data_IF_520063913089
#
_entry.id   IF_520063913089
#
_cell.length_a   1.000
_cell.length_b   1.000
_cell.length_c   1.000
_cell.angle_alpha   90.00
_cell.angle_beta   90.00
_cell.angle_gamma   90.00
#
_symmetry.space_group_name_H-M   'P 1'
#
loop_
_entity.id
_entity.type
_entity.pdbx_description
1 polymer ?
#
# COMPACT_ATOMS: atom_id res chain seq x y z
N UNK A 1 -6.50 40.51 42.16
CA UNK A 1 -5.28 40.93 40.98
C UNK A 1 -4.81 39.05 40.37
N UNK A 2 -5.24 39.12 38.89
CA UNK A 2 -5.04 38.06 38.65
C UNK A 2 -3.23 38.46 37.97
N UNK A 3 -2.54 37.62 37.56
CA UNK A 3 -2.38 35.71 37.30
C UNK A 3 -1.47 35.38 37.65
N UNK A 4 -1.03 33.93 37.30
CA UNK A 4 -0.28 33.58 36.29
C UNK A 4 -0.53 32.04 36.30
N UNK A 5 -1.12 31.01 35.08
CA UNK A 5 -0.87 30.81 34.33
C UNK A 5 0.59 29.47 34.83
N UNK A 6 0.20 28.41 34.98
CA UNK A 6 0.77 27.38 34.75
C UNK A 6 -0.05 26.37 33.91
N UNK A 7 0.15 26.35 32.98
CA UNK A 7 -0.81 25.42 31.68
C UNK A 7 0.25 24.17 31.81
N UNK A 8 0.67 23.16 32.10
CA UNK A 8 1.41 21.93 31.97
C UNK A 8 0.73 21.41 30.75
N UNK A 9 1.44 22.19 29.58
CA UNK A 9 1.59 21.57 28.55
C UNK A 9 1.84 19.82 28.39
N UNK A 10 1.70 18.44 28.82
CA UNK A 10 1.82 17.68 28.64
C UNK A 10 2.10 17.12 27.08
N UNK A 11 3.39 17.65 26.50
CA UNK A 11 3.54 17.34 24.67
C UNK A 11 3.79 15.87 25.14
N UNK A 12 2.92 14.93 25.28
CA UNK A 12 3.32 13.63 24.05
C UNK A 12 3.72 13.63 22.84
N UNK A 13 5.00 13.01 22.84
CA UNK A 13 5.47 12.76 21.54
C UNK A 13 5.01 12.07 20.73
N UNK A 14 4.00 12.15 19.69
CA UNK A 14 3.81 11.37 18.78
C UNK A 14 4.80 10.81 18.46
N UNK A 15 5.20 9.67 18.89
CA UNK A 15 6.28 8.89 18.40
C UNK A 15 5.37 8.25 17.10
N UNK A 16 6.06 7.96 15.97
CA UNK A 16 5.75 6.93 14.91
C UNK A 16 5.43 5.78 15.17
N UNK A 17 4.53 5.01 14.99
CA UNK A 17 4.09 3.67 15.55
C UNK A 17 4.57 2.29 14.89
N UNK A 18 4.99 1.92 15.43
CA UNK A 18 5.61 0.75 14.95
C UNK A 18 5.50 -0.86 14.69
N UNK A 19 5.09 -1.53 13.02
CA UNK A 19 4.78 -2.83 12.40
C UNK A 19 5.84 -3.56 13.64
N UNK A 20 5.09 -4.05 14.40
CA UNK A 20 6.04 -4.81 15.59
C UNK A 20 6.92 -6.40 14.35
N UNK A 21 6.51 -6.70 13.44
CA UNK A 21 7.87 -7.46 13.21
C UNK A 21 8.88 -6.92 11.84
N UNK A 22 9.92 -7.45 12.34
CA UNK A 22 10.78 -7.73 10.76
C UNK A 22 10.42 -6.98 9.31
N UNK A 23 11.17 -6.49 9.05
CA UNK A 23 10.48 -6.20 7.42
C UNK A 23 11.63 -7.19 6.30
N UNK A 24 10.63 -7.95 5.64
CA UNK A 24 11.45 -9.08 5.09
C UNK A 24 12.01 -8.40 3.57
N UNK A 25 12.67 -9.17 2.84
CA UNK A 25 13.27 -9.32 1.66
C UNK A 25 12.28 -8.99 0.84
N UNK A 26 11.11 -9.99 0.99
CA UNK A 26 10.13 -10.35 -0.06
C UNK A 26 8.94 -9.60 -0.02
N UNK A 27 9.01 -8.73 1.01
CA UNK A 27 8.10 -7.38 1.26
C UNK A 27 7.60 -6.52 0.34
N UNK A 28 9.19 -6.13 -0.54
CA UNK A 28 8.96 -4.61 -1.73
C UNK A 28 10.28 -4.84 -2.34
N UNK A 29 9.60 -4.28 -3.39
CA UNK A 29 11.00 -4.26 -4.50
C UNK A 29 10.96 -2.50 -4.56
N UNK A 30 11.67 -2.13 -4.95
CA UNK A 30 12.52 -0.53 -5.32
C UNK A 30 12.90 -0.36 -6.66
N UNK A 31 12.50 0.13 -7.47
CA UNK A 31 13.07 0.46 -8.88
C UNK A 31 13.46 1.59 -8.95
N UNK A 32 12.99 2.46 -8.11
CA UNK A 32 13.28 4.14 -7.92
C UNK A 32 13.64 4.48 -6.82
N UNK A 33 14.07 5.22 -6.87
CA UNK A 33 14.37 5.98 -5.07
C UNK A 33 13.20 6.69 -4.54
N UNK A 34 12.14 6.86 -5.55
CA UNK A 34 10.39 7.15 -4.86
C UNK A 34 10.18 6.49 -4.11
N UNK A 35 10.18 4.94 -4.01
CA UNK A 35 9.64 3.78 -3.48
C UNK A 35 10.43 3.55 -2.34
N UNK A 36 11.23 4.34 -1.69
CA UNK A 36 12.07 4.08 -0.93
C UNK A 36 11.26 5.51 0.39
N UNK A 37 10.74 6.25 -0.31
CA UNK A 37 10.35 7.25 0.38
C UNK A 37 8.74 6.65 1.39
N UNK A 38 8.73 7.14 2.55
CA UNK A 38 7.85 6.37 3.73
C UNK A 38 8.03 4.97 3.72
N UNK A 39 9.15 3.81 3.41
CA UNK A 39 9.20 3.35 4.00
C UNK A 39 10.40 3.05 5.24
N UNK A 40 10.74 1.86 6.18
CA UNK A 40 10.75 2.23 7.18
C UNK A 40 11.39 0.68 7.43
N UNK A 41 12.67 0.31 7.00
CA UNK A 41 13.56 -0.80 7.13
C UNK A 41 13.51 -0.94 8.82
N UNK A 42 13.37 -2.71 9.37
CA UNK A 42 13.27 -3.00 10.53
C UNK A 42 14.06 -3.92 10.28
N UNK A 43 15.75 -4.21 10.20
CA UNK A 43 16.56 -5.47 10.24
C UNK A 43 15.94 -5.96 11.09
N UNK A 44 16.99 -7.93 11.46
CA UNK A 44 16.73 -8.65 11.90
C UNK A 44 18.13 -9.42 12.63
N UNK A 45 18.99 -8.67 12.32
CA UNK A 45 20.75 -8.81 12.29
C UNK A 45 21.35 -7.72 11.83
N UNK A 46 22.33 -6.92 13.13
CA UNK A 46 23.50 -6.23 12.44
C UNK A 46 25.06 -6.82 13.33
N UNK A 47 25.85 -6.38 11.91
CA UNK A 47 26.94 -6.44 11.84
C UNK A 47 28.21 -5.48 11.64
N UNK A 48 28.71 -5.13 13.15
CA UNK A 48 29.79 -3.99 13.36
C UNK A 48 30.95 -4.94 12.71
N UNK A 49 31.66 -4.54 11.38
CA UNK A 49 33.12 -4.82 11.30
C UNK A 49 33.92 -5.43 12.17
N UNK A 50 34.63 -6.38 12.54
CA UNK A 50 35.92 -6.58 13.40
C UNK A 50 34.87 -6.27 14.96
N UNK A 51 34.27 -6.63 15.18
CA UNK A 51 33.36 -5.72 16.86
C UNK A 51 32.60 -6.47 16.93
N UNK A 52 31.05 -6.79 16.57
CA UNK A 52 30.34 -7.29 17.01
C UNK A 52 29.42 -7.93 15.63
N UNK A 53 28.52 -9.29 16.35
CA UNK A 53 27.38 -9.59 15.30
C UNK A 53 26.28 -10.20 16.05
N UNK A 54 25.08 -10.00 15.63
CA UNK A 54 23.74 -10.11 16.38
C UNK A 54 22.56 -10.19 15.60
N UNK A 55 21.76 -10.79 16.76
CA UNK A 55 19.94 -11.04 15.99
C UNK A 55 19.82 -9.80 16.81
N UNK A 56 18.94 -8.75 16.27
CA UNK A 56 18.23 -7.61 16.79
C UNK A 56 16.49 -8.28 17.93
N UNK A 57 16.27 -7.84 18.48
CA UNK A 57 14.49 -8.01 18.56
C UNK A 57 14.05 -6.62 17.28
N UNK A 58 12.82 -7.29 17.18
CA UNK A 58 11.79 -6.47 15.67
C UNK A 58 11.65 -5.37 16.31
N UNK A 59 12.29 -4.36 15.66
CA UNK A 59 12.34 -2.82 16.19
C UNK A 59 13.33 -2.19 17.09
N UNK A 60 14.34 -3.04 17.01
CA UNK A 60 15.76 -2.70 18.33
C UNK A 60 16.41 -1.53 17.34
N UNK A 61 16.34 -1.45 16.11
CA UNK A 61 17.09 -0.84 15.25
C UNK A 61 15.53 -0.12 14.18
N UNK A 62 16.01 1.26 13.26
CA UNK A 62 15.01 0.89 12.03
C UNK A 62 15.43 2.38 11.59
N UNK A 63 15.13 2.72 10.13
CA UNK A 63 15.28 3.49 9.24
C UNK A 63 13.88 3.77 8.41
N UNK A 64 13.72 4.72 8.75
CA UNK A 64 12.39 5.66 8.42
C UNK A 64 13.00 6.65 7.14
N UNK A 65 13.24 6.27 6.15
CA UNK A 65 13.24 6.98 4.69
C UNK A 65 11.93 8.21 4.30
N UNK A 66 12.23 9.70 4.04
CA UNK A 66 11.37 10.41 4.42
C UNK A 66 11.69 11.36 2.63
N UNK A 67 11.27 12.43 2.36
CA UNK A 67 11.83 13.18 1.07
C UNK A 67 12.76 13.75 1.67
N UNK A 68 12.89 14.50 2.49
CA UNK A 68 13.98 15.04 3.44
C UNK A 68 14.33 14.92 4.21
N UNK A 69 14.48 13.54 5.25
CA UNK A 69 14.70 13.01 6.30
C UNK A 69 14.71 11.58 6.39
N UNK A 70 16.07 11.06 7.36
CA UNK A 70 16.30 10.03 7.76
C UNK A 70 16.10 9.70 8.64
N UNK A 71 15.13 8.93 9.50
CA UNK A 71 14.95 8.72 10.73
C UNK A 71 15.60 7.26 11.24
N UNK A 72 16.00 7.65 12.03
CA UNK A 72 17.37 6.46 12.40
C UNK A 72 16.69 5.90 14.15
N UNK A 73 16.07 4.69 14.33
CA UNK A 73 16.40 4.75 15.67
C UNK A 73 17.36 3.29 16.07
N UNK A 74 17.49 3.38 17.38
CA UNK A 74 18.74 2.40 18.23
C UNK A 74 19.63 3.09 18.72
N UNK A 75 20.00 2.18 19.54
CA UNK A 75 20.92 1.72 20.71
C UNK A 75 22.29 3.14 20.21
N UNK A 76 23.16 3.89 20.32
CA UNK A 76 23.72 4.90 20.48
C UNK A 76 23.55 5.84 18.72
N UNK A 77 23.02 5.79 17.98
CA UNK A 77 22.73 5.89 16.26
C UNK A 77 21.35 6.44 16.24
N UNK A 78 20.66 6.46 17.16
CA UNK A 78 19.16 7.11 17.28
C UNK A 78 19.60 8.94 16.78
N UNK A 79 18.70 9.16 15.96
CA UNK A 79 18.90 10.16 15.36
C UNK A 79 17.63 10.57 14.43
N UNK A 80 17.71 12.09 13.74
CA UNK A 80 16.85 12.56 12.56
C UNK A 80 18.10 13.27 11.60
N UNK A 81 18.40 12.44 10.89
CA UNK A 81 19.42 13.24 9.56
C UNK A 81 18.64 13.65 8.28
N UNK A 82 18.94 15.01 7.75
CA UNK A 82 18.67 15.26 6.69
C UNK A 82 19.28 14.52 5.52
N UNK A 83 18.47 14.10 4.48
CA UNK A 83 18.54 13.68 3.11
C UNK A 83 19.15 15.13 2.11
N UNK A 84 20.20 14.99 1.65
CA UNK A 84 21.02 15.43 0.94
C UNK A 84 21.17 15.13 -0.55
N UNK A 85 20.56 14.48 -1.01
CA UNK A 85 20.48 13.60 -2.03
C UNK A 85 20.49 11.74 -1.94
N UNK A 86 19.51 11.70 -3.29
CA UNK A 86 19.46 9.96 -2.99
C UNK A 86 20.01 9.72 -4.45
N UNK A 87 20.86 8.62 -4.10
CA UNK A 87 21.74 8.43 -5.95
C UNK A 87 21.55 6.98 -6.42
N UNK A 88 21.30 6.66 -7.28
CA UNK A 88 21.25 5.00 -6.97
C UNK A 88 23.02 4.68 -7.84
N UNK A 89 22.99 3.51 -7.89
CA UNK A 89 24.54 3.17 -7.65
C UNK A 89 24.23 1.68 -8.25
N UNK A 90 25.52 0.61 -8.28
CA UNK A 90 25.71 -0.77 -8.58
C UNK A 90 24.88 -1.21 -7.90
N UNK A 91 24.69 -1.12 -6.39
CA UNK A 91 24.42 -2.15 -5.43
C UNK A 91 23.01 -1.86 -5.05
N UNK A 92 22.40 -0.57 -5.94
CA UNK A 92 20.79 -0.08 -4.81
C UNK A 92 21.19 1.25 -5.09
N UNK A 93 20.93 1.83 -3.79
CA UNK A 93 20.79 3.06 -3.31
C UNK A 93 21.85 4.03 -2.52
N UNK A 94 22.60 5.11 -2.39
CA UNK A 94 22.80 5.93 -1.45
C UNK A 94 22.18 6.79 -1.27
N UNK A 95 21.85 6.95 0.11
CA UNK A 95 21.52 8.19 0.68
C UNK A 95 22.23 9.34 1.53
N UNK A 96 22.84 10.15 1.09
CA UNK A 96 23.81 10.95 1.72
C UNK A 96 22.92 12.16 2.94
N UNK A 97 23.56 11.64 4.06
CA UNK A 97 22.70 12.48 5.25
C UNK A 97 23.97 13.69 5.71
N UNK A 98 22.67 14.35 6.25
CA UNK A 98 23.77 15.66 7.05
C UNK A 98 22.75 15.65 8.72
N UNK A 99 23.78 15.43 9.18
CA UNK A 99 23.31 15.75 11.15
C UNK A 99 22.95 16.58 11.21
N UNK A 100 21.12 16.83 11.69
CA UNK A 100 20.61 18.22 11.71
C UNK A 100 20.70 19.17 12.63
N UNK A 101 22.03 18.28 13.76
CA UNK A 101 22.69 19.23 15.14
C UNK A 101 23.88 19.96 14.55
N UNK A 102 24.42 19.25 13.45
CA UNK A 102 26.14 19.26 13.46
C UNK A 102 26.31 19.42 12.04
N UNK A 103 26.18 20.34 11.29
CA UNK A 103 26.55 20.26 9.62
C UNK A 103 27.97 19.54 8.87
N UNK A 104 28.74 19.16 10.24
CA UNK A 104 30.13 18.84 9.53
C UNK A 104 29.93 17.56 9.41
N UNK A 105 29.29 16.40 10.69
CA UNK A 105 28.82 15.22 10.69
C UNK A 105 28.16 14.72 9.25
N UNK A 106 28.36 14.41 8.43
CA UNK A 106 28.52 13.79 6.91
C UNK A 106 28.18 11.93 7.08
N UNK A 107 26.99 11.60 6.56
CA UNK A 107 27.29 10.05 6.65
C UNK A 107 26.38 9.38 5.66
N UNK A 108 25.44 8.32 5.74
CA UNK A 108 24.80 8.07 4.44
C UNK A 108 24.46 6.72 5.24
N UNK A 109 22.99 6.58 4.60
CA UNK A 109 22.65 5.26 4.12
C UNK A 109 22.58 4.31 2.92
N UNK A 110 23.24 3.11 2.54
CA UNK A 110 22.84 2.69 1.68
C UNK A 110 22.03 1.29 1.76
N UNK A 111 21.14 1.64 0.43
CA UNK A 111 20.18 0.35 0.52
C UNK A 111 20.85 -0.58 -0.58
N UNK A 112 21.36 -1.66 0.05
CA UNK A 112 21.53 -2.62 -0.78
C UNK A 112 20.06 -3.45 -1.58
N UNK A 113 20.49 -3.76 -2.87
CA UNK A 113 19.21 -4.79 -3.32
C UNK A 113 20.07 -5.77 -4.38
N UNK A 114 19.23 -7.12 -4.15
CA UNK A 114 19.36 -8.15 -4.75
C UNK A 114 19.25 -7.98 -6.35
N UNK A 115 19.25 -9.29 -7.03
CA UNK A 115 18.71 -9.24 -8.37
C UNK A 115 17.21 -9.00 -8.82
N UNK A 116 16.53 -9.07 -7.85
CA UNK A 116 15.19 -9.00 -7.84
C UNK A 116 14.55 -7.58 -7.53
N UNK A 117 15.76 -6.40 -7.25
CA UNK A 117 15.35 -5.10 -7.17
C UNK A 117 14.78 -5.09 -5.32
N UNK A 118 15.25 -6.29 -4.75
CA UNK A 118 14.86 -6.17 -3.14
C UNK A 118 15.81 -5.88 -2.10
N UNK A 119 15.50 -5.09 -0.95
CA UNK A 119 16.56 -4.76 -0.26
C UNK A 119 16.71 -5.91 0.42
N UNK A 120 17.86 -6.04 0.34
CA UNK A 120 18.50 -7.75 1.67
C UNK A 120 19.17 -7.04 2.53
N UNK A 121 19.89 -5.66 2.79
CA UNK A 121 20.67 -4.82 3.44
C UNK A 121 20.25 -3.85 3.65
N UNK A 122 20.52 -3.06 4.62
CA UNK A 122 20.80 -1.59 4.57
C UNK A 122 22.02 -1.40 5.49
N UNK A 123 22.98 -0.23 5.01
CA UNK A 123 24.41 -0.21 5.49
C UNK A 123 24.43 1.45 6.02
N UNK A 124 24.11 1.30 7.16
CA UNK A 124 24.38 3.12 8.17
C UNK A 124 25.64 3.79 8.71
N UNK A 125 26.14 4.94 8.06
CA UNK A 125 27.18 5.18 8.95
C UNK A 125 27.01 6.77 9.36
N UNK A 126 26.96 7.12 10.55
CA UNK A 126 26.85 8.71 11.00
C UNK A 126 28.06 9.43 10.53
N UNK A 127 29.03 9.01 11.23
CA UNK A 127 29.88 10.13 10.39
C UNK A 127 31.06 9.52 9.54
N UNK A 128 32.11 10.72 8.80
CA UNK A 128 33.29 9.67 8.29
C UNK A 128 34.20 9.16 9.39
N UNK A 129 34.12 9.71 10.68
CA UNK A 129 35.12 9.23 11.88
C UNK A 129 34.39 7.72 12.24
N UNK A 130 33.14 7.61 11.94
CA UNK A 130 32.28 6.57 12.19
C UNK A 130 32.46 5.10 11.58
N UNK A 131 32.63 3.22 12.19
CA UNK A 131 32.40 2.40 11.12
C UNK A 131 31.41 2.85 10.65
N UNK A 132 31.10 1.90 9.56
CA UNK A 132 29.75 1.50 8.54
C UNK A 132 29.04 0.52 9.92
N UNK A 133 28.06 0.15 9.84
CA UNK A 133 27.01 -0.91 10.42
C UNK A 133 26.27 -1.45 9.77
N UNK A 134 26.28 -2.83 8.91
CA UNK A 134 25.32 -3.40 8.19
C UNK A 134 24.24 -4.22 8.79
N UNK A 135 22.97 -3.89 8.36
CA UNK A 135 21.78 -4.14 9.08
C UNK A 135 21.34 -5.36 7.69
N UNK A 136 20.84 -6.36 8.00
CA UNK A 136 20.19 -7.36 7.12
C UNK A 136 18.99 -7.48 7.50
N UNK A 137 18.45 -7.62 6.67
CA UNK A 137 16.39 -7.80 6.26
C UNK A 137 16.33 -9.18 6.62
N UNK A 138 15.00 -9.65 7.04
CA UNK A 138 15.05 -11.12 7.27
C UNK A 138 14.60 -11.73 5.99
N UNK A 139 14.96 -13.05 5.59
CA UNK A 139 14.18 -13.80 4.90
C UNK A 139 12.40 -14.29 5.25
N UNK A 140 11.61 -14.26 4.58
CA UNK A 140 10.44 -14.60 5.57
C UNK A 140 10.73 -15.99 5.48
N UNK A 141 10.36 -16.49 7.13
CA UNK A 141 10.73 -17.95 6.92
C UNK A 141 9.06 -18.57 6.53
N UNK A 142 9.28 -19.47 5.60
CA UNK A 142 8.16 -20.59 4.98
C UNK A 142 7.18 -20.73 5.62
N UNK A 143 6.88 -20.60 7.03
CA UNK A 143 6.04 -21.10 7.74
C UNK A 143 4.91 -20.32 7.54
N UNK A 144 5.22 -18.88 8.13
CA UNK A 144 5.02 -17.58 8.13
C UNK A 144 4.32 -17.47 6.76
N UNK A 145 5.34 -17.50 5.59
CA UNK A 145 4.72 -17.51 3.83
C UNK A 145 3.35 -17.68 3.84
N UNK A 146 3.39 -19.38 4.34
CA UNK A 146 2.00 -20.32 3.91
C UNK A 146 1.13 -19.98 5.07
N UNK A 147 1.30 -19.34 5.76
CA UNK A 147 0.09 -18.77 6.65
C UNK A 147 -0.29 -17.19 6.30
N UNK A 148 0.16 -16.62 5.65
CA UNK A 148 0.12 -15.21 4.79
C UNK A 148 -0.64 -15.78 3.80
N UNK A 149 -0.43 -16.27 3.09
CA UNK A 149 -0.89 -16.65 1.85
C UNK A 149 -2.37 -16.48 1.74
N UNK A 150 -3.49 -16.79 2.53
CA UNK A 150 -4.74 -16.76 2.63
C UNK A 150 -5.33 -15.35 2.57
N UNK A 151 -4.68 -14.21 3.20
CA UNK A 151 -5.00 -12.92 3.86
C UNK A 151 -4.20 -12.22 2.69
N UNK A 152 -3.43 -12.42 1.65
CA UNK A 152 -3.07 -11.44 0.79
C UNK A 152 -2.88 -12.24 -0.63
N UNK A 153 -3.45 -11.19 -1.79
CA UNK A 153 -2.89 -11.39 -3.44
C UNK A 153 -1.56 -11.26 -3.24
N UNK A 154 -1.07 -12.52 -4.03
CA UNK A 154 -0.32 -12.36 -4.96
C UNK A 154 0.50 -11.82 -6.36
N UNK A 155 1.41 -11.31 -6.56
CA UNK A 155 1.64 -10.86 -7.87
C UNK A 155 1.91 -12.33 -8.86
N UNK A 156 0.79 -11.35 -10.04
CA UNK A 156 0.93 -12.63 -11.03
C UNK A 156 -0.38 -13.70 -11.11
N UNK A 157 -1.17 -13.72 -9.77
CA UNK A 157 -2.23 -14.60 -9.24
C UNK A 157 -3.78 -13.95 -9.89
N UNK A 158 -3.89 -12.67 -10.16
CA UNK A 158 -5.14 -12.44 -10.44
C UNK A 158 -4.75 -11.70 -12.22
N UNK A 159 -5.41 -12.20 -13.11
CA UNK A 159 -5.10 -11.75 -14.55
C UNK A 159 -6.66 -11.35 -15.03
N UNK A 160 -6.78 -10.09 -15.21
CA UNK A 160 -8.19 -9.96 -15.59
C UNK A 160 -7.79 -9.22 -17.26
N UNK A 161 -8.17 -9.74 -18.07
CA UNK A 161 -7.68 -9.64 -19.47
C UNK A 161 -9.07 -8.79 -20.49
N UNK A 162 -9.80 -8.71 -19.46
CA UNK A 162 -10.83 -7.41 -20.28
C UNK A 162 -11.57 -6.94 -18.87
N UNK A 163 -12.16 -5.90 -19.07
CA UNK A 163 -12.60 -5.10 -17.92
C UNK A 163 -14.02 -5.97 -17.50
N UNK A 164 -14.86 -6.38 -18.57
CA UNK A 164 -16.02 -6.82 -17.87
C UNK A 164 -16.02 -8.14 -17.05
N UNK A 165 -14.65 -8.85 -16.90
CA UNK A 165 -13.88 -10.08 -15.99
C UNK A 165 -13.99 -9.45 -14.96
N UNK A 166 -13.75 -8.27 -14.75
CA UNK A 166 -13.60 -7.50 -13.30
C UNK A 166 -14.87 -7.74 -12.25
N UNK A 167 -15.86 -7.86 -12.45
CA UNK A 167 -16.79 -7.78 -11.84
C UNK A 167 -17.14 -9.33 -10.84
N UNK A 168 -17.35 -9.40 -10.12
CA UNK A 168 -17.07 -10.79 -9.26
C UNK A 168 -16.17 -10.97 -8.72
N UNK A 169 -14.83 -9.72 -8.37
CA UNK A 169 -13.65 -10.28 -8.20
C UNK A 169 -13.42 -9.61 -6.90
N UNK A 170 -11.76 -10.06 -6.01
CA UNK A 170 -11.92 -9.37 -4.87
C UNK A 170 -10.18 -9.43 -5.11
N UNK A 171 -9.62 -8.61 -4.20
CA UNK A 171 -8.24 -8.07 -4.23
C UNK A 171 -8.10 -8.32 -2.59
N UNK A 172 -6.89 -8.47 -1.90
CA UNK A 172 -6.83 -8.73 -0.81
C UNK A 172 -4.98 -7.63 -1.05
N UNK A 173 -4.71 -6.41 -0.57
CA UNK A 173 -4.03 -5.94 -0.79
C UNK A 173 -2.49 -6.37 0.32
N UNK A 174 -1.47 -6.03 0.38
CA UNK A 174 -0.41 -6.44 1.31
C UNK A 174 0.14 -5.37 1.81
N UNK A 175 0.24 -3.98 0.86
CA UNK A 175 1.07 -3.05 1.47
C UNK A 175 -0.33 -1.84 0.83
N UNK A 176 -0.27 -0.73 1.69
CA UNK A 176 -0.80 0.63 1.27
C UNK A 176 0.29 1.66 1.27
N UNK A 177 0.09 2.18 0.59
CA UNK A 177 0.72 3.49 0.58
C UNK A 177 -0.20 4.56 0.64
N UNK A 178 -0.50 5.93 1.83
CA UNK A 178 -1.09 7.15 1.93
C UNK A 178 -0.19 8.16 0.99
N UNK A 179 -1.17 8.73 -0.07
CA UNK A 179 -0.95 9.46 -1.00
C UNK A 179 -0.34 11.03 -0.47
N UNK A 180 -1.04 11.67 0.47
CA UNK A 180 -0.97 12.97 1.04
C UNK A 180 0.64 12.53 2.03
N UNK A 181 0.81 11.74 2.66
CA UNK A 181 1.88 11.17 3.86
C UNK A 181 3.74 11.07 3.11
N UNK A 182 2.97 9.95 2.15
CA UNK A 182 3.69 9.01 1.77
C UNK A 182 3.95 8.00 2.50
N UNK A 183 3.30 7.58 3.55
CA UNK A 183 3.75 6.69 4.36
C UNK A 183 3.30 5.39 3.66
N UNK A 184 4.47 4.74 4.21
CA UNK A 184 4.17 2.93 3.67
C UNK A 184 4.04 2.06 4.87
N UNK A 185 2.44 1.39 4.46
CA UNK A 185 2.46 0.15 5.42
C UNK A 185 2.07 -1.16 4.91
N UNK A 186 2.70 -2.29 6.15
CA UNK A 186 2.42 -3.54 5.45
C UNK A 186 1.12 -4.40 6.19
N UNK A 187 0.13 -4.27 5.47
CA UNK A 187 -0.87 -4.97 6.00
C UNK A 187 -0.33 -6.44 7.14
N UNK A 188 -1.08 -6.47 8.15
CA UNK A 188 -1.06 -7.94 8.96
C UNK A 188 -2.29 -8.72 9.05
N UNK A 189 -1.76 -9.89 8.88
CA UNK A 189 -2.76 -11.31 9.15
C UNK A 189 -4.43 -10.84 9.47
N UNK A 190 -3.76 -9.76 10.87
CA UNK A 190 -4.73 -9.39 11.88
C UNK A 190 -5.90 -8.31 11.31
N UNK A 191 -5.25 -7.62 9.67
CA UNK A 191 -5.67 -6.54 9.23
C UNK A 191 -6.77 -7.40 8.22
N UNK A 192 -8.30 -7.04 7.53
CA UNK A 192 -8.46 -7.76 6.60
C UNK A 192 -8.95 -6.46 6.02
N UNK A 193 -8.17 -6.68 4.79
CA UNK A 193 -8.44 -4.99 3.84
C UNK A 193 -8.77 -6.09 2.48
N UNK A 194 -10.11 -5.34 1.84
CA UNK A 194 -10.72 -6.11 0.80
C UNK A 194 -11.29 -5.07 0.13
N UNK A 195 -10.55 -5.37 -1.23
CA UNK A 195 -10.95 -4.61 -2.32
C UNK A 195 -11.79 -5.70 -3.21
N UNK A 196 -13.43 -5.26 -3.58
CA UNK A 196 -14.07 -5.95 -4.17
C UNK A 196 -14.88 -5.26 -5.32
N UNK A 197 -14.72 -5.96 -6.37
CA UNK A 197 -15.75 -5.55 -7.81
C UNK A 197 -17.00 -6.16 -7.77
N UNK A 198 -18.09 -5.04 -7.34
CA UNK A 198 -19.31 -6.16 -7.10
C UNK A 198 -20.44 -5.44 -8.67
N UNK A 199 -21.09 -6.68 -9.13
CA UNK A 199 -22.33 -6.06 -10.06
C UNK A 199 -23.50 -6.24 -9.14
N UNK A 200 -24.70 -5.37 -8.89
CA UNK A 200 -25.76 -5.57 -8.60
C UNK A 200 -26.91 -5.23 -9.65
N UNK A 201 -27.77 -6.83 -9.63
CA UNK A 201 -28.67 -6.83 -10.83
C UNK A 201 -30.07 -6.24 -10.16
N UNK A 202 -30.66 -5.31 -10.34
CA UNK A 202 -32.03 -4.97 -9.98
C UNK A 202 -33.08 -5.24 -11.37
N UNK A 203 -33.99 -5.81 -11.07
CA UNK A 203 -35.39 -5.92 -12.07
C UNK A 203 -36.51 -5.55 -11.50
N UNK A 204 -36.77 -4.55 -12.33
CA UNK A 204 -37.82 -3.61 -12.28
C UNK A 204 -38.79 -4.29 -12.96
N UNK A 205 -40.02 -4.78 -12.40
CA UNK A 205 -41.32 -5.39 -13.14
C UNK A 205 -42.30 -4.09 -13.41
N UNK A 206 -42.66 -3.78 -14.09
CA UNK A 206 -43.79 -2.97 -14.59
C UNK A 206 -45.12 -3.53 -15.65
N UNK A 207 -46.10 -4.15 -14.92
CA UNK A 207 -47.69 -4.11 -15.10
C UNK A 207 -47.99 -3.41 -16.10
N UNK A 208 -48.39 -3.66 -17.42
CA UNK A 208 -49.22 -2.44 -17.96
C UNK A 208 -50.65 -3.16 -18.20
N UNK A 209 -51.21 -2.76 -17.96
CA UNK A 209 -52.40 -3.20 -18.38
C UNK A 209 -53.17 -2.46 -19.87
N UNK A 210 -53.47 -3.72 -20.89
CA UNK A 210 -53.12 -3.62 -22.35
C UNK A 210 -55.13 -4.03 -22.57
N UNK A 211 -55.85 -2.95 -22.95
CA UNK A 211 -57.14 -3.52 -23.55
C UNK A 211 -56.91 -3.83 -24.89
N UNK A 212 -57.40 -4.78 -24.48
CA UNK A 212 -57.85 -5.71 -26.23
C UNK A 212 -58.76 -4.72 -26.73
N UNK A 213 -58.63 -3.77 -27.91
CA UNK A 213 -58.92 -3.73 -29.23
C UNK A 213 -59.98 -4.96 -29.88
N UNK A 214 -60.23 -5.69 -29.77
CA UNK A 214 -60.86 -6.75 -30.65
C UNK A 214 -62.69 -6.62 -30.41
N UNK A 215 -63.39 -6.21 -31.20
CA UNK A 215 -64.57 -5.71 -31.31
C UNK A 215 -65.19 -7.16 -31.58
N UNK A 216 -66.47 -7.24 -30.77
CA UNK A 216 -67.17 -7.91 -30.05
C UNK A 216 -67.34 -8.81 -29.57
N UNK A 217 -67.45 -9.19 -27.77
CA UNK A 217 -67.60 -9.69 -26.87
C UNK A 217 -66.48 -9.91 -26.00
N UNK A 218 -67.14 -9.36 -24.69
CA UNK A 218 -66.26 -10.06 -23.49
C UNK A 218 -64.85 -9.27 -23.47
N UNK A 219 -64.84 -7.79 -22.38
CA UNK A 219 -64.02 -7.49 -22.25
C UNK A 219 -62.66 -8.61 -21.42
N UNK A 220 -61.81 -9.00 -21.57
CA UNK A 220 -60.66 -9.91 -20.80
C UNK A 220 -60.00 -8.58 -20.82
N UNK A 221 -58.94 -8.39 -19.81
CA UNK A 221 -57.84 -7.41 -19.54
C UNK A 221 -56.86 -8.30 -19.20
N UNK A 222 -56.30 -8.44 -20.53
CA UNK A 222 -54.59 -9.42 -20.36
C UNK A 222 -53.32 -8.52 -19.83
N UNK A 223 -53.07 -8.89 -18.77
CA UNK A 223 -51.84 -8.17 -17.81
C UNK A 223 -51.25 -8.79 -18.62
N UNK A 224 -50.06 -7.51 -19.56
CA UNK A 224 -48.84 -8.14 -19.58
C UNK A 224 -47.66 -7.67 -18.13
N UNK A 225 -46.86 -8.10 -18.10
CA UNK A 225 -45.58 -8.11 -17.01
C UNK A 225 -44.46 -7.61 -18.11
N UNK A 226 -44.17 -6.55 -18.03
CA UNK A 226 -42.92 -6.51 -18.62
C UNK A 226 -41.47 -6.00 -17.82
N UNK A 227 -40.26 -6.79 -17.50
CA UNK A 227 -39.18 -6.65 -17.01
C UNK A 227 -38.70 -5.37 -17.07
N UNK A 228 -37.26 -5.00 -16.88
CA UNK A 228 -36.84 -3.96 -16.72
C UNK A 228 -35.42 -4.41 -16.03
N UNK A 229 -34.32 -4.52 -17.00
CA UNK A 229 -33.17 -5.25 -16.06
C UNK A 229 -32.38 -3.81 -15.64
N UNK A 230 -31.61 -3.82 -14.78
CA UNK A 230 -31.01 -2.81 -14.54
C UNK A 230 -29.46 -3.05 -13.78
N UNK A 231 -28.52 -2.86 -14.70
CA UNK A 231 -27.10 -3.43 -13.82
C UNK A 231 -26.08 -1.80 -13.32
N UNK A 232 -25.94 -2.38 -12.40
CA UNK A 232 -24.72 -1.35 -11.50
C UNK A 232 -23.58 -2.08 -10.97
N UNK A 233 -22.74 -1.46 -10.94
CA UNK A 233 -21.08 -1.70 -10.96
C UNK A 233 -20.75 -0.85 -9.46
N UNK A 234 -20.08 -1.70 -8.51
CA UNK A 234 -19.18 -0.49 -7.47
C UNK A 234 -17.53 -1.64 -7.36
N UNK A 235 -16.87 -0.31 -6.84
CA UNK A 235 -15.82 -0.52 -5.87
C UNK A 235 -16.22 -0.28 -4.98
N UNK A 236 -15.98 -1.96 -3.62
CA UNK A 236 -16.47 -1.84 -2.45
C UNK A 236 -14.81 -2.07 -1.33
N UNK A 237 -14.52 -1.24 -0.66
CA UNK A 237 -13.13 -1.28 0.19
C UNK A 237 -13.83 -1.46 1.32
N UNK A 238 -13.28 -2.61 2.28
CA UNK A 238 -13.82 -2.77 3.43
C UNK A 238 -12.26 -3.32 3.82
N UNK A 239 -12.31 -2.27 5.15
CA UNK A 239 -10.99 -2.20 5.60
C UNK A 239 -11.10 -2.78 7.49
N UNK A 240 -11.04 -3.93 7.83
CA UNK A 240 -10.79 -3.91 8.85
C UNK A 240 -9.45 -4.07 9.57
N UNK A 241 -8.92 -2.83 10.37
CA UNK A 241 -7.52 -2.47 11.16
C UNK A 241 -7.64 -3.23 12.20
N UNK A 242 -6.78 -3.39 12.73
CA UNK A 242 -6.01 -3.16 14.88
C UNK A 242 -4.89 -2.53 14.63
N UNK A 243 -5.14 -1.46 15.32
CA UNK A 243 -3.95 -0.87 16.12
C UNK A 243 -3.23 -0.97 17.26
N UNK A 244 -2.32 -0.72 17.13
CA UNK A 244 -1.28 -0.89 18.20
C UNK A 244 -2.01 -0.83 19.69
N UNK A 245 -2.88 0.50 19.61
CA UNK A 245 -3.48 1.37 20.57
C UNK A 245 -4.71 0.37 21.23
N UNK A 246 -4.89 -0.94 20.13
CA UNK A 246 -5.86 -1.73 20.58
C UNK A 246 -7.35 -1.08 19.89
N UNK A 247 -7.54 0.09 19.46
CA UNK A 247 -8.27 0.31 18.45
C UNK A 247 -8.79 -0.75 17.08
N UNK A 248 -9.55 -0.76 17.05
CA UNK A 248 -10.11 -1.26 15.52
C UNK A 248 -10.78 -0.27 14.78
N UNK A 249 -10.51 -0.21 13.70
CA UNK A 249 -11.49 0.04 12.60
C UNK A 249 -12.42 -1.01 12.00
N UNK A 250 -13.21 -0.85 11.71
CA UNK A 250 -14.77 -1.96 10.21
C UNK A 250 -14.87 -0.27 9.77
N UNK A 251 -14.22 -0.20 8.36
CA UNK A 251 -14.72 0.73 7.73
C UNK A 251 -15.03 0.26 6.43
N UNK A 252 -16.34 0.55 5.85
CA UNK A 252 -16.65 -0.16 4.32
C UNK A 252 -16.97 0.85 3.34
N UNK A 253 -16.31 1.51 2.48
CA UNK A 253 -16.73 2.56 1.62
C UNK A 253 -17.28 1.96 -0.34
N UNK A 254 -17.92 2.40 -0.81
CA UNK A 254 -18.65 1.77 -1.61
C UNK A 254 -18.92 3.37 -3.15
N UNK A 255 -18.14 2.92 -4.22
CA UNK A 255 -17.64 3.91 -5.05
C UNK A 255 -18.60 3.13 -6.02
N UNK A 256 -20.04 3.66 -6.90
CA UNK A 256 -20.61 3.00 -8.13
C UNK A 256 -19.63 4.11 -9.19
N UNK A 257 -19.29 2.58 -10.03
CA UNK A 257 -18.62 2.59 -11.52
C UNK A 257 -19.50 3.46 -12.24
N UNK A 258 -19.01 4.38 -13.29
CA UNK A 258 -20.19 4.53 -14.62
C UNK A 258 -19.39 4.17 -15.54
N UNK A 259 -18.01 3.93 -15.77
CA UNK A 259 -17.41 3.62 -17.25
C UNK A 259 -16.20 3.12 -16.73
N UNK A 260 -15.83 2.13 -17.48
CA UNK A 260 -14.14 1.82 -17.48
C UNK A 260 -13.74 2.30 -18.92
N UNK A 261 -12.24 2.76 -18.37
CA UNK A 261 -11.31 3.31 -19.90
C UNK A 261 -10.25 2.75 -19.49
N UNK A 262 -9.51 1.96 -20.33
CA UNK A 262 -7.88 1.35 -20.24
C UNK A 262 -7.36 2.45 -21.45
N UNK A 263 -6.13 2.82 -20.69
CA UNK A 263 -4.74 3.31 -21.17
C UNK A 263 -3.72 2.32 -20.95
N UNK A 264 -3.08 2.71 -22.20
CA UNK A 264 -1.77 1.62 -22.33
C UNK A 264 -0.62 2.60 -21.68
N UNK A 265 0.38 2.33 -21.20
CA UNK A 265 1.38 3.06 -20.95
C UNK A 265 2.78 3.15 -22.17
N UNK A 266 2.68 4.29 -22.88
CA UNK A 266 3.82 4.16 -23.80
C UNK A 266 4.89 3.67 -23.14
N UNK A 267 5.85 4.49 -22.79
CA UNK A 267 6.61 3.74 -21.64
C UNK A 267 6.18 3.02 -20.35
N UNK A 268 6.45 1.97 -20.42
CA UNK A 268 6.14 0.72 -19.55
C UNK A 268 6.95 1.30 -18.31
N UNK A 269 5.97 1.47 -17.24
CA UNK A 269 7.04 1.59 -15.71
C UNK A 269 7.77 0.35 -15.58
N UNK A 270 9.30 1.09 -15.15
CA UNK A 270 10.39 0.03 -15.54
C UNK A 270 9.84 -1.85 -14.35
N UNK A 271 9.45 -2.46 -15.22
CA UNK A 271 8.88 -3.75 -15.03
C UNK A 271 7.84 -3.30 -13.61
N UNK A 272 6.59 -3.34 -14.15
CA UNK A 272 5.29 -3.93 -13.55
C UNK A 272 4.54 -3.32 -14.02
N UNK A 273 4.24 -1.65 -14.85
CA UNK A 273 3.17 -1.34 -14.51
C UNK A 273 2.46 -1.58 -16.05
N UNK A 274 1.83 -2.00 -16.98
CA UNK A 274 1.66 -1.80 -18.78
C UNK A 274 0.41 -1.17 -18.70
N UNK A 275 -0.86 -1.37 -18.15
CA UNK A 275 -1.87 -1.03 -18.19
C UNK A 275 -2.47 -0.09 -16.80
N UNK A 276 -3.03 1.26 -17.14
CA UNK A 276 -4.18 1.55 -16.69
C UNK A 276 -5.62 1.71 -17.17
N UNK A 277 -6.16 1.06 -15.61
CA UNK A 277 -7.95 1.19 -15.94
C UNK A 277 -8.73 2.02 -14.85
N UNK A 278 -8.61 3.34 -15.57
CA UNK A 278 -9.86 4.22 -14.81
C UNK A 278 -10.98 3.66 -15.15
N UNK A 279 -11.63 3.48 -13.45
CA UNK A 279 -12.63 3.89 -13.23
C UNK A 279 -13.78 4.69 -12.64
N UNK A 280 -14.52 5.37 -13.93
CA UNK A 280 -15.00 6.45 -13.45
C UNK A 280 -16.25 6.46 -12.56
N UNK A 281 -15.65 7.12 -11.48
CA UNK A 281 -16.86 6.70 -10.25
C UNK A 281 -18.34 7.65 -10.57
N UNK A 282 -19.50 7.01 -9.88
CA UNK A 282 -20.01 8.39 -10.11
C UNK A 282 -20.75 9.73 -9.09
N UNK A 283 -19.71 9.79 -7.76
CA UNK A 283 -19.26 10.89 -7.37
C UNK A 283 -17.77 10.74 -6.94
N UNK A 284 -17.05 11.92 -6.59
CA UNK A 284 -15.91 11.96 -6.07
C UNK A 284 -14.24 11.56 -7.60
N UNK A 285 -13.49 11.00 -6.68
CA UNK A 285 -12.40 10.83 -7.70
C UNK A 285 -12.61 9.88 -8.51
N UNK A 286 -11.93 9.13 -9.38
CA UNK A 286 -11.93 7.56 -10.29
C UNK A 286 -10.89 6.43 -9.22
N UNK A 287 -11.70 5.35 -9.82
CA UNK A 287 -10.66 4.71 -9.50
C UNK A 287 -9.69 4.12 -10.05
N UNK A 288 -8.45 4.29 -10.03
CA UNK A 288 -7.04 3.32 -10.87
C UNK A 288 -6.80 1.87 -10.39
N UNK A 289 -7.07 1.21 -11.58
CA UNK A 289 -6.60 -0.62 -11.25
C UNK A 289 -4.84 -0.21 -12.69
N UNK A 290 -3.94 -0.64 -11.69
CA UNK A 290 -2.95 -0.70 -12.39
C UNK A 290 -2.64 -2.15 -12.73
N UNK A 291 -2.20 -2.36 -13.80
CA UNK A 291 -2.27 -4.12 -14.61
C UNK A 291 -0.59 -4.51 -15.23
N UNK A 292 -0.45 -5.59 -15.09
CA UNK A 292 1.17 -5.96 -15.98
C UNK A 292 0.71 -5.84 -16.92
N UNK A 293 2.31 -6.64 -17.57
CA UNK A 293 2.06 -6.98 -19.13
C UNK A 293 0.82 -7.80 -19.32
N UNK A 294 1.01 -8.94 -18.33
CA UNK A 294 0.19 -10.19 -18.53
C UNK A 294 -1.42 -9.88 -18.01
N UNK A 295 -1.50 -8.70 -17.38
CA UNK A 295 -3.17 -7.96 -17.12
C UNK A 295 -3.23 -8.70 -15.52
N UNK A 296 -2.39 -8.69 -14.90
CA UNK A 296 -2.65 -9.22 -13.88
C UNK A 296 -2.14 -8.10 -12.63
N UNK A 297 -3.25 -7.72 -11.58
CA UNK A 297 -3.37 -6.77 -10.68
C UNK A 297 -2.52 -6.42 -9.65
N UNK A 298 -1.60 -5.39 -10.32
CA UNK A 298 -0.19 -4.88 -9.48
C UNK A 298 -0.54 -4.03 -8.58
N UNK A 299 -1.34 -3.25 -9.03
CA UNK A 299 -1.58 -2.00 -7.31
C UNK A 299 -3.24 -1.28 -7.80
N UNK A 300 -4.36 -1.09 -6.43
CA UNK A 300 -5.13 -0.32 -6.90
C UNK A 300 -4.87 1.21 -6.23
N UNK A 301 -5.14 2.14 -6.68
CA UNK A 301 -5.88 3.32 -5.81
C UNK A 301 -6.71 4.33 -6.11
N UNK A 302 -7.22 4.48 -4.83
CA UNK A 302 -8.13 4.76 -4.42
C UNK A 302 -8.61 5.55 -3.06
N UNK A 303 -8.82 6.91 -3.45
CA UNK A 303 -9.67 7.97 -1.93
C UNK A 303 -8.02 8.27 -1.18
N UNK A 304 -7.45 8.69 -2.27
CA UNK A 304 -5.87 9.19 -1.73
C UNK A 304 -4.87 8.01 -1.57
N UNK A 305 -5.04 6.63 -1.57
CA UNK A 305 -4.25 5.61 -1.07
C UNK A 305 -4.14 4.79 -2.35
N UNK A 306 -3.03 4.06 -2.12
CA UNK A 306 -2.18 2.95 -3.58
C UNK A 306 -2.39 1.85 -2.56
N UNK A 307 -2.74 0.96 -3.27
CA UNK A 307 -3.54 -0.77 -2.65
C UNK A 307 -2.47 -1.75 -3.14
N UNK A 308 -1.28 -2.18 -2.72
CA UNK A 308 -0.23 -2.59 -3.69
C UNK A 308 -0.42 -4.23 -2.99
N UNK A 309 -0.18 -5.31 -4.07
CA UNK A 309 -0.55 -6.62 -3.75
C UNK A 309 0.74 -7.49 -3.64
N UNK A 310 1.32 -8.57 -2.90
CA UNK A 310 2.33 -9.19 -2.16
C UNK A 310 3.16 -9.59 -3.40
N UNK A 311 4.51 -8.79 -3.13
CA UNK A 311 5.90 -9.00 -4.51
C UNK A 311 5.92 -8.14 -5.34
N UNK A 312 4.82 -7.27 -4.67
CA UNK A 312 4.90 -5.18 -5.87
C UNK A 312 6.03 -4.36 -5.22
#
# INVERSE_FOLDING_TARGET
>A
MKPIFACILLLLPLLAISQRDYTYVSDRVFFNQEMLMGYDFRPYQVEIPDKTDRNLSPGEYSFGVTRTHLYVEGPEIKGVYQISSINPTEYGYILQTINARDARLSGHLKVILNQWSQAEAVIFRRSPDEAEMIFYLAVIPEKLRKSEAPFFTDWDEYVISHPDSLWGKSIRPFFRVHAESGVQERLQMADSTTISFQEVITIEEKTKQVASTDSLATSDSTIVIKSKEIREYFVVVRSILQYDDGKKEDKTEKFQIKKVVEREFKTPRMNEERFEWELATAKGDPVFLYLNARYAVASIKIDGKVYQVRGY
#
